data_IF_895875879114
#
_entry.id   IF_895875879114
#
_cell.length_a   1.000
_cell.length_b   1.000
_cell.length_c   1.000
_cell.angle_alpha   90.00
_cell.angle_beta   90.00
_cell.angle_gamma   90.00
#
_symmetry.space_group_name_H-M   'P 1'
#
loop_
_entity.id
_entity.type
_entity.pdbx_description
1 polymer ?
#
# COMPACT_ATOMS: atom_id res chain seq x y z
N UNK A 1 27.90 1.99 -11.39
CA UNK A 1 27.48 3.45 -10.57
C UNK A 1 28.37 3.28 -9.41
N UNK A 2 29.33 4.40 -8.48
CA UNK A 2 29.92 4.78 -7.71
C UNK A 2 28.73 4.68 -6.44
N UNK A 3 28.64 3.97 -5.59
CA UNK A 3 27.45 3.80 -3.98
C UNK A 3 28.30 4.89 -3.61
N UNK A 4 27.86 6.30 -3.09
CA UNK A 4 28.40 7.39 -2.52
C UNK A 4 27.76 7.03 -1.12
N UNK A 5 28.42 6.86 -0.10
CA UNK A 5 28.55 6.29 1.41
C UNK A 5 27.84 7.44 1.56
N UNK A 6 27.56 8.87 1.45
CA UNK A 6 26.22 9.19 2.17
C UNK A 6 25.11 9.42 1.67
N UNK A 7 24.73 8.97 0.53
CA UNK A 7 23.62 9.06 0.03
C UNK A 7 22.81 7.18 0.88
N UNK A 8 23.95 6.49 0.86
CA UNK A 8 24.31 5.16 1.66
C UNK A 8 23.05 5.42 3.15
N UNK A 9 24.15 6.74 3.97
CA UNK A 9 23.87 7.01 4.79
C UNK A 9 22.42 7.80 4.91
N UNK A 10 21.79 8.56 4.25
CA UNK A 10 20.91 9.28 3.86
C UNK A 10 19.55 8.53 4.10
N UNK A 11 19.87 7.30 3.22
CA UNK A 11 18.53 6.64 2.57
C UNK A 11 18.33 5.70 4.28
N UNK A 12 19.54 5.10 4.66
CA UNK A 12 19.49 4.53 5.39
C UNK A 12 18.92 4.76 6.89
N UNK A 13 19.28 6.44 6.89
CA UNK A 13 18.15 7.03 8.06
C UNK A 13 17.04 7.68 7.94
N UNK A 14 16.12 7.53 6.63
CA UNK A 14 15.42 7.74 6.91
C UNK A 14 14.08 6.41 6.82
N UNK A 15 14.97 5.55 6.14
CA UNK A 15 14.20 4.23 6.47
C UNK A 15 13.95 3.86 7.92
N UNK A 16 14.89 4.28 9.07
CA UNK A 16 15.04 4.03 10.15
C UNK A 16 14.09 4.57 11.14
N UNK A 17 13.73 6.03 10.68
CA UNK A 17 12.62 6.38 11.20
C UNK A 17 11.20 6.71 10.16
N UNK A 18 10.54 4.94 10.17
CA UNK A 18 9.31 5.02 9.33
C UNK A 18 8.55 3.82 10.09
N UNK A 19 7.28 3.86 9.46
CA UNK A 19 6.07 3.16 10.30
C UNK A 19 6.32 1.90 9.50
N UNK A 20 6.29 0.84 10.60
CA UNK A 20 6.43 -0.57 9.77
C UNK A 20 5.07 -1.25 9.47
N UNK A 21 4.78 -1.49 7.93
CA UNK A 21 3.30 -1.97 8.04
C UNK A 21 3.22 -3.18 7.50
N UNK A 22 2.26 -4.42 8.55
CA UNK A 22 1.77 -5.41 7.77
C UNK A 22 0.46 -5.94 7.60
N UNK A 23 0.17 -6.81 6.29
CA UNK A 23 -0.82 -7.12 5.85
C UNK A 23 -1.25 -7.82 7.27
N UNK A 24 -2.48 -7.31 7.62
CA UNK A 24 -3.48 -7.70 8.71
C UNK A 24 -4.49 -8.75 8.13
N UNK A 25 -5.05 -8.23 6.73
CA UNK A 25 -6.17 -8.85 6.37
C UNK A 25 -5.94 -9.13 5.14
N UNK A 26 -7.06 -9.72 4.21
CA UNK A 26 -7.86 -9.15 3.07
C UNK A 26 -9.13 -9.32 2.31
N UNK A 27 -10.12 -8.45 2.75
CA UNK A 27 -11.58 -8.39 2.97
C UNK A 27 -12.00 -8.23 1.42
N UNK A 28 -13.19 -8.59 1.41
CA UNK A 28 -14.29 -8.66 -0.10
C UNK A 28 -14.91 -7.29 0.43
N UNK A 29 -15.00 -6.42 -1.15
CA UNK A 29 -15.59 -5.16 -0.98
C UNK A 29 -16.85 -4.94 -1.90
N UNK A 30 -17.79 -4.88 -0.60
CA UNK A 30 -19.46 -4.20 -0.89
C UNK A 30 -19.70 -3.82 -2.35
N UNK A 31 -20.26 -4.60 -3.62
CA UNK A 31 -20.73 -4.20 -4.64
C UNK A 31 -19.13 -4.48 -5.84
N UNK A 32 -17.96 -4.85 -5.47
CA UNK A 32 -17.52 -5.14 -6.16
C UNK A 32 -16.65 -6.57 -6.10
N UNK A 33 -16.98 -7.68 -6.80
CA UNK A 33 -17.12 -9.17 -7.02
C UNK A 33 -15.38 -9.47 -7.08
N UNK A 34 -15.10 -9.13 -7.87
CA UNK A 34 -14.01 -9.27 -8.66
C UNK A 34 -12.65 -8.33 -7.49
N UNK A 35 -12.62 -7.38 -6.80
CA UNK A 35 -11.79 -6.62 -6.17
C UNK A 35 -11.94 -7.09 -4.67
N UNK A 36 -10.47 -7.25 -4.20
CA UNK A 36 -9.91 -7.12 -2.76
C UNK A 36 -9.77 -5.58 -2.17
N UNK A 37 -9.79 -5.47 -1.02
CA UNK A 37 -8.95 -4.95 -0.08
C UNK A 37 -8.26 -5.00 0.89
N UNK A 38 -6.97 -5.12 0.90
CA UNK A 38 -5.46 -5.66 1.58
C UNK A 38 -5.73 -4.62 2.66
N UNK A 39 -5.71 -4.85 3.68
CA UNK A 39 -5.62 -4.29 5.15
C UNK A 39 -4.33 -4.11 5.77
N UNK A 40 -3.53 -3.37 5.39
CA UNK A 40 -1.98 -2.95 6.28
C UNK A 40 -2.76 -2.28 7.27
N UNK A 41 -1.64 -2.32 8.49
CA UNK A 41 -2.03 -1.68 9.55
C UNK A 41 -0.39 -1.68 10.49
N UNK A 42 -0.30 -0.74 11.23
CA UNK A 42 1.02 -0.25 11.86
C UNK A 42 1.29 -1.16 12.74
N UNK A 43 2.54 -1.44 13.81
CA UNK A 43 2.82 -2.29 14.45
C UNK A 43 1.64 -2.67 16.03
N UNK A 44 1.04 -0.80 16.32
CA UNK A 44 0.12 -0.71 17.18
C UNK A 44 -1.43 -1.32 16.76
N UNK A 45 -1.36 -1.44 15.73
CA UNK A 45 -2.44 -1.55 15.05
C UNK A 45 -4.11 -0.97 15.35
N UNK A 46 -4.37 0.62 15.79
CA UNK A 46 -4.66 1.12 15.87
C UNK A 46 -5.67 1.92 14.34
N UNK A 47 -4.51 1.64 13.61
CA UNK A 47 -4.72 2.96 12.37
C UNK A 47 -4.61 1.50 10.89
N UNK A 48 -5.17 2.01 9.98
CA UNK A 48 -4.43 1.13 8.78
C UNK A 48 -4.22 1.78 7.25
N UNK A 49 -4.46 1.58 6.67
CA UNK A 49 -4.14 1.38 5.20
C UNK A 49 -4.73 0.81 4.57
N UNK A 50 -5.55 1.20 3.13
CA UNK A 50 -6.32 0.21 2.66
C UNK A 50 -5.82 0.30 1.28
N UNK A 51 -5.49 -0.94 0.36
CA UNK A 51 -4.72 -1.22 -0.77
C UNK A 51 -5.13 -2.29 -1.94
N UNK A 52 -5.95 -1.82 -2.92
CA UNK A 52 -6.77 -3.12 -4.02
C UNK A 52 -6.33 -3.82 -4.36
N UNK A 53 -6.53 -4.91 -4.34
CA UNK A 53 -6.13 -5.65 -5.22
C UNK A 53 -7.08 -6.77 -5.94
N UNK A 54 -7.20 -7.71 -6.51
CA UNK A 54 -7.70 -8.62 -8.03
C UNK A 54 -7.20 -10.05 -6.51
N UNK A 55 -8.39 -10.89 -6.87
CA UNK A 55 -8.76 -12.49 -6.76
C UNK A 55 -7.89 -13.54 -6.72
N UNK A 56 -6.60 -12.97 -7.74
CA UNK A 56 -5.74 -13.71 -7.94
C UNK A 56 -4.40 -13.74 -6.77
N UNK A 57 -4.25 -12.30 -6.57
CA UNK A 57 -2.94 -11.67 -5.27
C UNK A 57 -4.18 -12.34 -3.98
N UNK A 58 -5.33 -12.60 -4.26
CA UNK A 58 -6.12 -12.28 -2.87
C UNK A 58 -6.32 -13.54 -2.16
N UNK A 59 -5.90 -14.82 -3.11
CA UNK A 59 -5.26 -16.13 -2.81
C UNK A 59 -3.66 -16.50 -2.51
N UNK A 60 -2.80 -15.74 -2.87
CA UNK A 60 -1.66 -15.46 -3.12
C UNK A 60 -1.22 -15.11 -1.50
N UNK A 61 -1.73 -14.34 -1.21
CA UNK A 61 -1.76 -13.47 -0.02
C UNK A 61 -2.22 -14.33 1.18
N UNK A 62 -3.58 -14.84 1.16
CA UNK A 62 -4.57 -15.46 1.88
C UNK A 62 -3.77 -16.78 2.34
N UNK A 63 -3.61 -17.75 1.20
CA UNK A 63 -2.21 -18.51 1.71
C UNK A 63 -1.54 -18.70 2.45
N UNK A 64 -0.29 -17.72 2.12
CA UNK A 64 0.31 -17.30 3.18
C UNK A 64 0.49 -17.13 4.51
N UNK A 65 -0.35 -16.34 4.35
CA UNK A 65 -1.28 -15.88 6.14
C UNK A 65 -1.82 -17.31 6.95
N UNK A 66 -2.32 -18.29 6.08
CA UNK A 66 -2.26 -19.63 6.88
C UNK A 66 -1.32 -20.77 7.02
N UNK A 67 -0.06 -19.98 6.37
CA UNK A 67 1.29 -20.65 6.71
C UNK A 67 1.27 -21.88 5.89
N UNK A 68 0.66 -22.17 5.33
CA UNK A 68 0.44 -23.25 3.96
C UNK A 68 1.87 -23.47 3.17
N UNK A 69 2.22 -24.81 2.69
CA UNK A 69 3.62 -24.79 2.67
C UNK A 69 3.35 -24.33 1.23
N UNK A 70 4.46 -23.05 0.66
CA UNK A 70 4.51 -22.34 -0.78
C UNK A 70 5.63 -22.62 -1.28
N UNK A 71 6.59 -23.76 -0.53
CA UNK A 71 7.44 -23.98 -1.81
C UNK A 71 7.13 -24.36 -3.04
N UNK A 72 7.86 -24.10 -4.10
CA UNK A 72 8.10 -23.97 -5.31
C UNK A 72 7.55 -23.38 -6.24
N UNK A 73 6.76 -22.11 -5.73
CA UNK A 73 6.29 -20.95 -6.21
C UNK A 73 7.17 -19.75 -6.34
N UNK A 74 6.94 -18.88 -7.33
CA UNK A 74 8.02 -17.99 -7.97
C UNK A 74 8.51 -16.60 -7.14
N UNK A 75 7.77 -16.47 -6.02
CA UNK A 75 8.35 -15.27 -5.10
C UNK A 75 9.87 -16.05 -4.00
N UNK A 76 8.95 -17.96 -3.68
CA UNK A 76 10.03 -18.21 -2.42
C UNK A 76 10.95 -18.96 -3.40
N UNK A 77 10.92 -19.32 -4.61
CA UNK A 77 12.36 -19.65 -5.40
C UNK A 77 13.50 -18.41 -5.30
N UNK A 78 12.60 -17.43 -6.02
CA UNK A 78 13.17 -16.43 -6.51
C UNK A 78 14.12 -16.22 -5.09
N UNK A 79 13.70 -15.75 -3.78
CA UNK A 79 14.51 -15.50 -2.67
C UNK A 79 15.37 -16.56 -2.18
N UNK A 80 15.14 -18.06 -2.01
CA UNK A 80 15.96 -19.07 -2.13
C UNK A 80 17.40 -18.52 -3.21
N UNK A 81 17.02 -18.00 -4.29
CA UNK A 81 18.19 -18.34 -5.14
C UNK A 81 18.56 -16.63 -4.93
N UNK A 82 18.05 -15.61 -4.29
CA UNK A 82 18.83 -14.69 -4.28
C UNK A 82 18.85 -14.36 -2.59
N UNK A 83 20.11 -14.90 -1.52
CA UNK A 83 19.71 -15.04 -0.07
C UNK A 83 20.20 -13.31 0.32
N UNK A 84 20.46 -12.73 -0.59
CA UNK A 84 20.92 -11.54 -0.11
C UNK A 84 19.40 -10.68 -0.16
N UNK A 85 18.47 -11.17 -0.90
CA UNK A 85 16.92 -10.39 -0.80
C UNK A 85 16.34 -10.32 0.60
N UNK A 86 16.75 -9.72 1.35
CA UNK A 86 16.69 -10.11 2.85
C UNK A 86 16.12 -8.72 3.58
N UNK A 87 15.22 -8.70 4.69
CA UNK A 87 15.50 -7.67 5.82
C UNK A 87 16.48 -6.97 6.09
N UNK A 88 17.73 -7.46 5.95
CA UNK A 88 19.23 -6.73 6.63
C UNK A 88 19.51 -5.93 5.03
N UNK A 89 19.48 -5.97 3.88
CA UNK A 89 20.29 -5.53 2.88
C UNK A 89 18.91 -4.54 1.93
N UNK A 90 17.50 -4.80 2.21
CA UNK A 90 16.00 -3.93 1.32
C UNK A 90 15.51 -3.97 2.69
N UNK A 91 14.75 -3.04 1.88
CA UNK A 91 13.32 -1.81 2.71
C UNK A 91 12.09 -1.98 1.10
N UNK A 92 10.94 -1.90 1.64
CA UNK A 92 10.20 -1.51 0.73
C UNK A 92 9.54 -0.34 1.29
N UNK A 93 9.42 0.49 0.37
CA UNK A 93 9.56 1.76 1.04
C UNK A 93 8.10 2.45 0.34
N UNK A 94 6.74 2.74 0.69
CA UNK A 94 5.43 3.30 0.24
C UNK A 94 5.61 4.92 0.89
N UNK A 95 5.59 6.07 -0.54
CA UNK A 95 6.00 7.22 -0.57
C UNK A 95 5.09 7.90 -1.20
N UNK A 96 4.32 7.51 -1.76
CA UNK A 96 3.12 8.46 -2.04
C UNK A 96 1.66 7.26 -2.33
N UNK A 97 0.47 8.20 -2.80
CA UNK A 97 -0.54 7.45 -3.46
C UNK A 97 -0.94 8.64 -4.58
N UNK A 98 -1.27 8.26 -5.75
CA UNK A 98 -2.02 8.82 -6.91
C UNK A 98 -2.63 8.41 -7.59
N UNK A 99 -4.10 8.60 -7.71
CA UNK A 99 -5.31 8.12 -8.06
C UNK A 99 -5.69 6.93 -7.42
N UNK A 100 -5.87 6.65 -5.91
CA UNK A 100 -5.99 5.31 -4.93
C UNK A 100 -4.76 4.09 -5.88
N UNK A 101 -3.56 4.52 -6.77
CA UNK A 101 -2.60 3.68 -6.74
C UNK A 101 -1.43 4.08 -5.69
N UNK A 102 -0.83 2.88 -5.11
CA UNK A 102 0.17 3.31 -4.52
C UNK A 102 1.56 3.06 -4.37
N UNK A 103 2.48 3.89 -4.79
CA UNK A 103 3.66 4.11 -5.32
C UNK A 103 4.86 3.88 -4.25
N UNK A 104 5.39 2.35 -4.41
CA UNK A 104 6.15 1.63 -3.36
C UNK A 104 7.97 1.53 -4.58
N UNK A 105 8.80 2.17 -3.55
CA UNK A 105 10.09 1.36 -4.08
C UNK A 105 10.88 0.26 -3.15
N UNK A 106 10.97 -0.69 -3.82
CA UNK A 106 12.19 -1.82 -3.82
C UNK A 106 13.24 -0.88 -3.17
N UNK A 107 14.04 -0.94 -2.28
CA UNK A 107 15.47 0.11 -1.80
C UNK A 107 16.75 -1.30 -0.99
N UNK A 108 17.28 -0.71 -1.89
CA UNK A 108 18.43 -1.92 -1.62
C UNK A 108 19.42 -0.74 -0.73
N UNK A 109 19.70 -0.87 0.37
CA UNK A 109 20.07 -0.56 1.76
C UNK A 109 21.47 -0.35 1.90
N UNK A 110 22.38 -1.15 0.98
CA UNK A 110 23.55 -1.33 0.32
C UNK A 110 24.31 -0.38 0.13
N UNK A 111 23.64 -0.20 -1.42
CA UNK A 111 23.89 0.56 -2.70
C UNK A 111 22.83 1.82 -2.61
N UNK A 112 21.68 2.14 -2.21
CA UNK A 112 20.93 3.41 -1.95
C UNK A 112 20.01 3.53 -3.70
N UNK A 113 20.29 2.41 -4.13
CA UNK A 113 19.43 1.87 -5.22
C UNK A 113 17.81 1.22 -5.05
N UNK A 114 17.36 1.82 -5.59
CA UNK A 114 15.94 1.63 -5.53
C UNK A 114 15.23 1.47 -7.09
N UNK A 115 14.26 0.48 -6.69
CA UNK A 115 13.43 0.08 -8.27
C UNK A 115 11.80 0.02 -7.32
N UNK A 116 10.68 1.11 -8.77
CA UNK A 116 9.59 1.04 -8.29
C UNK A 116 9.14 -1.02 -8.48
N UNK A 117 8.12 -1.22 -7.72
CA UNK A 117 7.24 -2.20 -7.43
C UNK A 117 5.80 -2.22 -7.21
N UNK A 118 5.01 -2.45 -7.39
CA UNK A 118 3.43 -2.86 -7.05
C UNK A 118 3.39 -2.84 -5.49
N UNK A 119 2.30 -2.72 -5.13
CA UNK A 119 2.16 -2.63 -3.58
C UNK A 119 1.63 -4.34 -3.36
N UNK A 120 1.02 -4.72 -4.13
CA UNK A 120 0.44 -6.20 -4.23
C UNK A 120 1.37 -7.05 -4.04
N UNK A 121 2.72 -6.99 -4.94
CA UNK A 121 4.17 -7.30 -4.92
C UNK A 121 5.32 -7.25 -3.72
N UNK A 122 4.91 -5.64 -3.27
CA UNK A 122 5.65 -5.48 -2.19
C UNK A 122 5.34 -6.37 -0.83
N UNK A 123 3.67 -6.07 -1.22
CA UNK A 123 3.35 -6.79 0.20
C UNK A 123 4.09 -8.10 -0.02
N UNK A 124 3.45 -8.95 -0.81
CA UNK A 124 3.36 -10.62 -1.23
C UNK A 124 5.42 -10.97 -0.60
N UNK A 125 6.30 -9.43 -1.48
CA UNK A 125 7.38 -10.05 -0.62
C UNK A 125 8.00 -9.77 0.41
N UNK A 126 7.66 -8.86 1.36
CA UNK A 126 7.69 -8.88 2.79
C UNK A 126 7.16 -9.87 2.86
N UNK A 127 5.69 -10.56 3.28
CA UNK A 127 5.92 -11.82 3.19
C UNK A 127 6.32 -12.89 3.60
N UNK A 128 7.17 -13.38 2.17
CA UNK A 128 7.87 -14.12 1.74
C UNK A 128 9.78 -13.93 1.89
N UNK A 129 10.00 -12.79 1.87
CA UNK A 129 11.55 -12.71 2.35
C UNK A 129 11.80 -12.03 3.99
N UNK A 130 10.40 -11.51 4.27
CA UNK A 130 10.82 -11.05 5.58
C UNK A 130 11.02 -9.29 5.77
N UNK A 131 11.13 -8.71 4.10
CA UNK A 131 11.63 -7.55 3.96
C UNK A 131 10.19 -6.50 4.78
N UNK A 132 11.22 -5.38 5.28
CA UNK A 132 10.36 -4.54 6.24
C UNK A 132 9.09 -3.54 4.86
N UNK A 133 7.99 -3.28 4.70
CA UNK A 133 6.96 -2.34 4.20
C UNK A 133 7.28 -1.23 4.99
N UNK A 134 7.42 -0.32 4.90
CA UNK A 134 8.09 0.94 5.28
C UNK A 134 7.23 2.00 5.02
N UNK A 135 6.55 3.07 5.60
CA UNK A 135 5.95 4.49 5.34
C UNK A 135 6.37 5.42 6.20
N UNK A 136 6.72 6.71 5.94
CA UNK A 136 7.07 7.91 6.86
C UNK A 136 5.81 8.25 7.65
N UNK A 137 6.00 8.70 8.70
CA UNK A 137 5.11 9.17 9.74
C UNK A 137 4.11 10.33 8.82
N UNK A 138 4.52 10.77 7.92
CA UNK A 138 3.81 11.76 7.48
C UNK A 138 2.90 11.67 6.36
N UNK A 139 3.33 10.62 5.52
CA UNK A 139 2.22 9.94 4.92
C UNK A 139 1.27 8.95 5.65
N UNK A 140 1.62 8.43 6.59
CA UNK A 140 1.29 7.62 7.56
C UNK A 140 -0.16 8.62 8.33
N UNK A 141 0.02 9.52 8.45
CA UNK A 141 -0.94 10.56 9.19
C UNK A 141 -2.12 10.74 8.43
N UNK A 142 -1.42 11.14 6.81
CA UNK A 142 -2.22 11.87 6.19
C UNK A 142 -3.21 10.79 5.70
N UNK A 143 -3.13 9.54 5.43
CA UNK A 143 -3.49 8.21 4.66
C UNK A 143 -4.32 7.67 5.31
N UNK A 144 -3.86 6.90 6.35
CA UNK A 144 -4.18 6.32 7.34
C UNK A 144 -5.43 6.30 8.06
N UNK A 145 -6.46 5.37 8.09
CA UNK A 145 -7.86 5.29 8.57
C UNK A 145 -8.02 4.68 10.28
N UNK A 146 -8.86 5.07 10.83
CA UNK A 146 -9.04 3.97 12.12
C UNK A 146 -9.19 2.59 11.73
N UNK A 147 -8.54 1.79 12.18
CA UNK A 147 -8.44 0.31 12.01
C UNK A 147 -9.77 0.01 12.93
N UNK A 148 -10.49 -0.67 11.60
CA UNK A 148 -12.00 -1.29 11.78
C UNK A 148 -11.89 -2.84 11.83
N UNK A 149 -12.03 -2.91 13.37
CA UNK A 149 -11.74 -4.89 13.33
C UNK A 149 -13.42 -5.36 12.47
N UNK A 150 -14.62 -4.58 12.37
CA UNK A 150 -15.14 -5.25 10.99
C UNK A 150 -15.18 -6.17 10.36
N UNK A 151 -15.26 -7.55 10.73
CA UNK A 151 -15.25 -9.27 10.34
C UNK A 151 -15.87 -8.96 8.82
N UNK A 152 -15.59 -8.82 8.05
CA UNK A 152 -16.49 -9.05 6.83
C UNK A 152 -16.02 -8.31 5.44
N UNK A 153 -17.38 -7.73 4.97
CA UNK A 153 -17.39 -7.08 3.33
C UNK A 153 -16.87 -5.69 4.69
N UNK A 154 -16.13 -4.84 3.29
CA UNK A 154 -16.24 -3.55 4.07
C UNK A 154 -16.50 -2.55 2.38
N UNK A 155 -16.29 -1.22 2.97
CA UNK A 155 -16.81 -0.42 1.91
C UNK A 155 -15.57 0.16 1.51
N UNK A 156 -15.17 0.40 -0.10
CA UNK A 156 -14.19 0.46 -0.43
C UNK A 156 -13.38 1.97 0.24
N UNK A 157 -12.44 2.21 0.87
CA UNK A 157 -11.83 3.78 1.42
C UNK A 157 -11.64 4.78 -0.07
N UNK A 158 -12.53 5.68 0.59
CA UNK A 158 -12.18 6.99 -0.38
C UNK A 158 -10.87 7.07 -1.24
N UNK A 159 -10.09 6.90 -0.48
CA UNK A 159 -8.42 7.46 -0.87
C UNK A 159 -7.96 6.01 -1.62
N UNK A 160 -8.37 5.20 -1.33
CA UNK A 160 -7.92 4.03 -2.33
C UNK A 160 -9.09 3.44 -3.76
N UNK A 161 -9.67 4.64 -4.00
CA UNK A 161 -10.82 4.48 -5.03
C UNK A 161 -9.55 5.49 -6.17
N UNK A 162 -10.04 5.20 -7.82
CA UNK A 162 -10.00 5.97 -8.88
C UNK A 162 -10.47 7.21 -8.92
N UNK A 163 -10.19 8.13 -9.28
CA UNK A 163 -11.18 9.33 -9.49
C UNK A 163 -11.94 9.32 -10.39
N UNK A 164 -12.19 8.20 -11.04
CA UNK A 164 -13.15 7.90 -11.83
C UNK A 164 -14.25 7.70 -11.22
N UNK A 165 -13.48 6.08 -10.17
CA UNK A 165 -14.32 5.50 -9.32
C UNK A 165 -15.07 6.42 -8.36
N UNK A 166 -14.82 7.65 -8.07
CA UNK A 166 -15.42 8.49 -7.44
C UNK A 166 -16.09 9.13 -7.66
N UNK A 167 -16.01 9.53 -9.31
CA UNK A 167 -16.82 10.37 -9.89
C UNK A 167 -18.36 8.99 -10.38
N UNK A 168 -18.27 8.52 -10.48
CA UNK A 168 -19.23 7.24 -10.02
C UNK A 168 -20.20 7.06 -9.06
N UNK A 169 -19.25 6.93 -7.78
CA UNK A 169 -19.64 6.70 -6.65
C UNK A 169 -20.46 7.80 -6.00
N UNK A 170 -20.30 9.33 -6.41
CA UNK A 170 -21.05 10.61 -5.86
C UNK A 170 -22.18 10.17 -6.51
N UNK A 171 -22.26 10.05 -7.78
CA UNK A 171 -23.52 10.00 -8.86
C UNK A 171 -24.48 9.70 -8.20
N UNK A 172 -24.13 7.71 -7.95
CA UNK A 172 -24.80 6.93 -6.44
C UNK A 172 -25.21 6.92 -5.59
N UNK A 173 -24.48 7.75 -4.89
CA UNK A 173 -24.63 8.39 -3.68
C UNK A 173 -25.65 9.59 -3.66
N UNK A 174 -25.80 10.44 -4.59
CA UNK A 174 -26.56 11.10 -4.55
C UNK A 174 -28.17 10.60 -5.12
N UNK A 175 -28.19 9.65 -5.76
CA UNK A 175 -29.41 8.80 -6.27
C UNK A 175 -30.18 8.53 -5.68
N UNK A 176 -29.28 7.55 -4.17
CA UNK A 176 -29.95 7.23 -3.22
C UNK A 176 -29.76 7.58 -2.33
N UNK A 177 -29.84 9.27 -1.77
CA UNK A 177 -30.36 10.16 -1.37
C UNK A 177 -29.22 9.79 0.12
N UNK A 178 -27.92 9.30 0.16
CA UNK A 178 -26.81 8.82 1.10
C UNK A 178 -25.64 10.38 0.72
N UNK A 179 -26.38 11.68 1.07
CA UNK A 179 -25.62 12.77 1.21
C UNK A 179 -24.39 12.73 1.87
N UNK A 180 -23.96 12.12 3.18
CA UNK A 180 -22.81 12.44 3.90
C UNK A 180 -21.67 11.47 3.26
N UNK A 181 -21.95 10.50 2.47
CA UNK A 181 -20.85 9.66 1.71
C UNK A 181 -21.23 10.69 0.45
N UNK A 182 -21.92 11.03 -0.09
CA UNK A 182 -21.68 12.02 -1.25
C UNK A 182 -20.90 13.19 -1.33
N UNK A 183 -20.91 14.22 0.27
CA UNK A 183 -20.01 15.24 0.93
C UNK A 183 -18.42 14.60 0.92
N UNK A 184 -18.38 13.69 1.40
CA UNK A 184 -17.42 13.00 2.26
C UNK A 184 -16.13 12.80 0.41
N UNK A 185 -16.64 12.00 -0.30
CA UNK A 185 -15.84 11.84 -1.70
C UNK A 185 -16.16 13.42 -2.56
N UNK A 186 -17.35 13.85 -2.55
CA UNK A 186 -16.59 15.30 -2.83
C UNK A 186 -15.42 16.02 -2.48
N UNK A 187 -15.14 16.14 -1.30
CA UNK A 187 -14.38 16.35 -0.54
C UNK A 187 -12.91 15.72 -0.58
N UNK A 188 -12.97 14.58 -1.46
CA UNK A 188 -11.32 13.93 -1.79
C UNK A 188 -11.46 14.27 -3.53
N UNK A 189 -11.89 14.19 -4.14
CA UNK A 189 -12.16 14.73 -5.44
C UNK A 189 -11.55 16.57 -5.03
N UNK A 190 -12.19 17.09 -4.48
CA UNK A 190 -11.12 18.52 -4.45
C UNK A 190 -10.15 18.67 -4.16
N UNK A 191 -9.99 17.56 -3.50
CA UNK A 191 -7.96 17.56 -2.54
C UNK A 191 -7.19 17.25 -3.50
N UNK A 192 -7.97 16.28 -4.58
CA UNK A 192 -7.10 16.16 -5.50
C UNK A 192 -6.70 16.71 -6.50
N UNK A 193 -7.94 17.40 -6.64
CA UNK A 193 -7.74 18.45 -7.56
C UNK A 193 -6.63 19.45 -7.66
N UNK A 194 -6.37 20.18 -6.11
CA UNK A 194 -5.40 21.06 -5.43
C UNK A 194 -4.57 20.44 -5.44
N UNK A 195 -4.17 18.73 -4.78
CA UNK A 195 -2.69 18.37 -4.93
C UNK A 195 -2.27 18.52 -6.79
N UNK A 196 -2.93 17.83 -7.68
CA UNK A 196 -2.53 17.76 -9.39
C UNK A 196 -2.60 19.68 -9.42
N UNK A 197 -2.98 20.46 -9.42
CA UNK A 197 -2.59 21.75 -9.57
C UNK A 197 -1.17 22.27 -9.10
N UNK A 198 -0.87 22.14 -7.75
CA UNK A 198 0.25 22.16 -7.17
C UNK A 198 1.55 21.51 -7.74
N UNK A 199 1.39 20.06 -8.73
CA UNK A 199 2.67 19.62 -9.09
C UNK A 199 2.68 20.25 -10.70
N UNK A 200 1.90 21.14 -11.12
CA UNK A 200 1.85 21.56 -12.42
C UNK A 200 3.17 22.88 -12.82
N UNK A 201 3.40 23.50 -11.76
CA UNK A 201 4.12 24.43 -11.31
C UNK A 201 5.33 24.38 -10.91
N UNK A 202 6.65 24.00 -12.19
CA UNK A 202 7.92 23.99 -12.07
C UNK A 202 8.03 25.62 -12.28
N UNK A 203 8.73 26.11 -11.13
CA UNK A 203 9.33 27.40 -11.42
C UNK A 203 10.87 26.90 -11.21
#
# INVERSE_FOLDING_TARGET
MKNNPEDIARVNSMLTDCVELKLHDVVCIVGADELRLMILTDSVGKRQLSAICDRAVEKELVFRMHKTDCQGRLPEVLCSLMPGLCRDDYALYVYDITDGTYHVHLVNRRTAEDTEIRITDAVLLSMVANIPLLTSHAFFEKQALPFDQAKGKLRMPVNAMTTEQLREHIKRAVADEYYEDAANIKKELEKRSKEQGSKEDPQ
#
